data_IF_841542046721
#
_entry.id   IF_841542046721
#
_cell.length_a   1.000
_cell.length_b   1.000
_cell.length_c   1.000
_cell.angle_alpha   90.00
_cell.angle_beta   90.00
_cell.angle_gamma   90.00
#
_symmetry.space_group_name_H-M   'P 1'
#
loop_
_entity.id
_entity.type
_entity.pdbx_description
1 polymer ?
#
# COMPACT_ATOMS: atom_id res chain seq x y z
N UNK A 1 -8.96 1.10 -40.84
CA UNK A 1 -8.68 0.02 -40.63
C UNK A 1 -9.81 -0.10 -39.77
N UNK A 2 -11.16 -0.76 -39.79
CA UNK A 2 -11.74 -1.19 -38.64
C UNK A 2 -11.66 -2.33 -37.82
N UNK A 3 -11.28 -0.95 -36.22
CA UNK A 3 -11.03 -2.30 -34.86
C UNK A 3 -11.98 -3.16 -35.18
N UNK A 4 -12.48 -4.49 -34.87
CA UNK A 4 -13.76 -5.43 -34.39
C UNK A 4 -13.12 -5.19 -33.46
N UNK A 5 -15.26 -4.90 -32.78
CA UNK A 5 -15.32 -5.56 -31.27
C UNK A 5 -14.74 -7.16 -30.92
N UNK A 6 -14.20 -7.93 -31.74
CA UNK A 6 -13.71 -9.09 -31.54
C UNK A 6 -12.27 -9.08 -30.81
N UNK A 7 -11.51 -7.95 -31.44
CA UNK A 7 -10.05 -8.08 -31.46
C UNK A 7 -9.61 -7.57 -30.00
N UNK A 8 -10.76 -6.65 -29.38
CA UNK A 8 -10.65 -5.89 -28.00
C UNK A 8 -11.20 -6.97 -26.94
N UNK A 9 -12.20 -7.86 -27.47
CA UNK A 9 -12.44 -8.57 -26.73
C UNK A 9 -11.87 -10.01 -26.27
N UNK A 10 -10.79 -10.21 -27.83
CA UNK A 10 -9.80 -11.62 -27.57
C UNK A 10 -8.63 -10.82 -26.61
N UNK A 11 -8.26 -9.84 -26.75
CA UNK A 11 -6.96 -9.19 -25.90
C UNK A 11 -7.52 -9.10 -24.75
N UNK A 12 -8.57 -8.39 -24.62
CA UNK A 12 -8.98 -8.81 -23.03
C UNK A 12 -9.05 -10.13 -22.03
N UNK A 13 -9.70 -10.84 -23.27
CA UNK A 13 -10.22 -12.68 -22.25
C UNK A 13 -9.07 -13.03 -22.62
N UNK A 14 -7.66 -12.93 -23.46
CA UNK A 14 -5.93 -13.36 -22.93
C UNK A 14 -5.54 -13.00 -21.52
N UNK A 15 -5.67 -11.34 -21.63
CA UNK A 15 -5.65 -11.04 -20.42
C UNK A 15 -5.99 -11.36 -19.06
N UNK A 16 -7.07 -11.22 -19.07
CA UNK A 16 -8.12 -11.64 -17.71
C UNK A 16 -7.62 -13.43 -17.51
N UNK A 17 -7.14 -14.21 -18.42
CA UNK A 17 -6.83 -15.49 -18.31
C UNK A 17 -5.48 -15.50 -17.79
N UNK A 18 -4.44 -14.28 -17.84
CA UNK A 18 -2.93 -14.64 -17.58
C UNK A 18 -2.79 -13.88 -16.67
N UNK A 19 -3.82 -13.14 -15.95
CA UNK A 19 -3.54 -11.98 -14.44
C UNK A 19 -4.59 -12.31 -13.53
N UNK A 20 -5.90 -13.00 -14.14
CA UNK A 20 -6.79 -13.04 -13.30
C UNK A 20 -7.97 -11.50 -12.92
N UNK A 21 -7.90 -10.46 -13.82
CA UNK A 21 -8.25 -9.58 -13.97
C UNK A 21 -9.96 -9.52 -14.24
N UNK A 22 -11.18 -9.10 -13.61
CA UNK A 22 -12.20 -8.95 -13.42
C UNK A 22 -12.57 -7.84 -14.77
N UNK A 23 -12.72 -8.46 -16.36
CA UNK A 23 -13.36 -7.18 -17.37
C UNK A 23 -14.70 -7.15 -17.34
N UNK A 24 -14.67 -6.04 -16.77
CA UNK A 24 -16.47 -5.59 -16.53
C UNK A 24 -16.30 -5.04 -18.20
N UNK A 25 -18.32 -5.49 -18.33
CA UNK A 25 -18.58 -4.58 -19.74
C UNK A 25 -18.42 -3.03 -19.66
N UNK A 26 -18.11 -2.45 -18.15
CA UNK A 26 -17.37 -1.04 -18.66
C UNK A 26 -16.00 -0.92 -19.16
N UNK A 27 -15.18 -1.54 -18.84
CA UNK A 27 -14.17 -1.62 -19.43
C UNK A 27 -14.04 -1.87 -20.96
N UNK A 28 -15.00 -2.80 -21.34
CA UNK A 28 -14.83 -3.19 -22.95
C UNK A 28 -15.38 -1.55 -23.26
N UNK A 29 -16.23 -1.33 -23.02
CA UNK A 29 -17.16 0.09 -23.64
C UNK A 29 -16.22 1.26 -23.58
N UNK A 30 -15.33 1.63 -22.35
CA UNK A 30 -14.67 2.26 -22.58
C UNK A 30 -13.32 2.54 -23.22
N UNK A 31 -12.79 0.93 -23.40
CA UNK A 31 -12.14 1.02 -24.65
C UNK A 31 -12.46 1.29 -26.06
N UNK A 32 -13.59 0.84 -26.57
CA UNK A 32 -13.85 1.02 -27.70
C UNK A 32 -14.22 2.55 -27.64
N UNK A 33 -14.86 3.37 -26.82
CA UNK A 33 -14.94 4.63 -27.10
C UNK A 33 -13.67 5.30 -26.98
N UNK A 34 -12.19 5.21 -26.51
CA UNK A 34 -11.54 5.31 -26.37
C UNK A 34 -10.43 5.39 -27.84
N UNK A 35 -10.70 4.54 -28.38
CA UNK A 35 -10.48 3.43 -29.96
C UNK A 35 -11.48 4.96 -30.49
N UNK A 36 -12.26 5.03 -30.57
CA UNK A 36 -12.71 6.10 -31.39
C UNK A 36 -12.89 7.53 -31.21
N UNK A 37 -12.36 7.73 -30.64
CA UNK A 37 -11.68 9.29 -29.96
C UNK A 37 -11.02 9.82 -31.03
N UNK A 38 -11.30 11.17 -31.75
CA UNK A 38 -10.22 11.54 -32.43
C UNK A 38 -9.09 12.17 -32.34
N UNK A 39 -8.60 12.43 -30.80
CA UNK A 39 -7.50 13.46 -30.12
C UNK A 39 -6.37 12.09 -29.93
N UNK A 40 -7.08 10.95 -29.58
CA UNK A 40 -6.75 9.78 -28.91
C UNK A 40 -5.86 9.28 -30.14
N UNK A 41 -7.08 9.09 -31.90
CA UNK A 41 -6.59 8.61 -32.75
C UNK A 41 -5.35 9.14 -33.32
N UNK A 42 -5.55 10.83 -33.19
CA UNK A 42 -4.25 11.69 -33.88
C UNK A 42 -3.19 11.31 -33.25
N UNK A 43 -3.29 11.28 -31.99
CA UNK A 43 -1.68 11.05 -31.51
C UNK A 43 -0.75 9.29 -31.63
N UNK A 44 -2.17 8.92 -31.69
CA UNK A 44 -1.50 7.05 -32.16
C UNK A 44 -1.54 6.84 -33.58
N UNK A 45 -1.75 7.79 -34.42
CA UNK A 45 -1.93 7.89 -36.08
C UNK A 45 -0.72 6.88 -37.08
N UNK A 46 -0.05 6.63 -36.13
CA UNK A 46 1.47 5.72 -37.07
C UNK A 46 1.63 4.41 -36.48
N UNK A 47 0.87 4.20 -35.64
CA UNK A 47 0.98 3.10 -34.72
C UNK A 47 0.47 1.88 -35.14
N UNK A 48 0.30 0.69 -35.20
CA UNK A 48 -0.04 -0.63 -35.77
C UNK A 48 -1.42 -0.91 -34.79
N UNK A 49 -2.09 -1.48 -35.49
CA UNK A 49 -3.67 -1.93 -35.08
C UNK A 49 -3.47 -2.33 -33.18
N UNK A 50 -2.83 -3.08 -33.36
CA UNK A 50 -2.99 -4.39 -32.03
C UNK A 50 -2.50 -3.67 -31.26
N UNK A 51 -1.06 -2.70 -31.22
CA UNK A 51 -0.40 -1.70 -30.32
C UNK A 51 -1.53 -0.30 -30.02
N UNK A 52 -2.32 0.21 -30.82
CA UNK A 52 -3.51 1.16 -30.33
C UNK A 52 -4.97 0.50 -29.63
N UNK A 53 -4.58 -0.54 -29.67
CA UNK A 53 -5.50 -1.55 -28.80
C UNK A 53 -4.79 -1.87 -27.49
N UNK A 54 -3.80 -2.32 -27.33
CA UNK A 54 -3.02 -2.50 -26.16
C UNK A 54 -3.01 -1.08 -25.46
N UNK A 55 -2.56 0.04 -25.94
CA UNK A 55 -2.54 1.41 -25.40
C UNK A 55 -3.92 2.11 -24.96
N UNK A 56 -4.94 1.18 -25.30
CA UNK A 56 -6.13 2.31 -24.61
C UNK A 56 -6.84 0.93 -23.75
N UNK A 57 -6.61 -0.50 -24.29
CA UNK A 57 -6.74 -1.37 -22.71
C UNK A 57 -5.78 -0.75 -21.42
N UNK A 58 -4.66 -0.65 -21.58
CA UNK A 58 -3.78 -0.61 -20.43
C UNK A 58 -3.78 1.17 -19.93
N UNK A 59 -4.55 1.92 -20.59
CA UNK A 59 -5.39 3.07 -20.43
C UNK A 59 -6.14 3.15 -19.57
N UNK A 60 -7.60 2.12 -19.96
CA UNK A 60 -8.55 2.53 -19.26
C UNK A 60 -8.36 1.23 -18.33
N UNK A 61 -7.48 0.35 -18.17
CA UNK A 61 -7.41 -0.55 -16.88
C UNK A 61 -6.70 0.77 -15.79
N UNK A 62 -5.75 1.27 -15.96
CA UNK A 62 -5.49 2.41 -15.08
C UNK A 62 -5.86 3.44 -14.88
N UNK A 63 -7.48 4.14 -15.29
CA UNK A 63 -8.28 4.90 -15.36
C UNK A 63 -9.68 3.88 -14.37
N UNK A 64 -9.01 2.50 -14.27
CA UNK A 64 -10.24 1.74 -13.03
C UNK A 64 -9.22 1.08 -11.95
N UNK A 65 -8.14 1.90 -11.99
CA UNK A 65 -7.37 1.51 -10.62
C UNK A 65 -6.80 -0.01 -10.59
N UNK A 66 -6.95 -0.40 -12.06
CA UNK A 66 -6.01 -1.48 -12.29
C UNK A 66 -4.39 -1.96 -12.73
N UNK A 67 -3.45 -2.08 -12.08
CA UNK A 67 -2.87 -1.48 -11.48
C UNK A 67 -1.42 -2.92 -12.00
N UNK A 68 -1.23 -2.98 -13.35
CA UNK A 68 -0.72 -4.23 -13.91
C UNK A 68 0.65 -3.63 -14.54
N UNK A 69 1.92 -4.49 -14.68
CA UNK A 69 3.05 -4.35 -15.27
C UNK A 69 2.87 -4.14 -16.83
N UNK A 70 3.27 -3.04 -17.27
CA UNK A 70 3.02 -2.50 -18.82
C UNK A 70 3.45 -3.82 -19.58
N UNK A 71 4.58 -4.97 -19.15
CA UNK A 71 4.86 -6.15 -19.71
C UNK A 71 3.88 -6.75 -19.91
N UNK A 72 2.90 -7.10 -19.25
CA UNK A 72 1.54 -7.88 -19.40
C UNK A 72 1.20 -7.61 -20.64
N UNK A 73 0.82 -6.67 -21.09
CA UNK A 73 0.28 -5.57 -22.52
C UNK A 73 0.80 -5.99 -24.00
N UNK A 74 2.47 -5.98 -23.49
CA UNK A 74 3.22 -6.07 -24.10
C UNK A 74 2.93 -6.95 -25.30
N UNK A 75 3.24 -8.30 -25.04
CA UNK A 75 2.99 -9.88 -25.85
C UNK A 75 2.04 -9.30 -26.83
N UNK A 76 0.94 -8.34 -26.62
CA UNK A 76 0.03 -8.10 -27.30
C UNK A 76 0.19 -6.71 -28.91
N UNK A 77 1.31 -6.26 -28.62
CA UNK A 77 1.81 -5.04 -28.40
C UNK A 77 3.19 -5.16 -29.71
N UNK A 78 3.12 -4.49 -30.72
CA UNK A 78 4.33 -4.82 -31.87
C UNK A 78 5.14 -3.78 -31.66
N UNK A 79 5.26 -3.04 -30.92
CA UNK A 79 6.19 -1.89 -30.84
C UNK A 79 6.93 -2.23 -29.64
N UNK A 80 8.31 -1.92 -29.42
CA UNK A 80 9.20 -1.67 -28.37
C UNK A 80 8.54 -1.06 -27.36
N UNK A 81 8.91 -1.99 -25.82
CA UNK A 81 8.25 -1.42 -24.78
C UNK A 81 8.85 0.04 -24.53
N UNK A 82 9.87 0.83 -24.65
CA UNK A 82 10.29 1.88 -24.95
C UNK A 82 9.85 2.95 -25.40
N UNK A 83 9.21 2.78 -26.76
CA UNK A 83 8.35 3.10 -27.20
C UNK A 83 7.06 3.09 -27.08
N UNK A 84 6.43 1.69 -26.39
CA UNK A 84 5.10 1.99 -25.34
C UNK A 84 5.07 2.91 -24.07
N UNK A 85 6.31 2.99 -23.51
CA UNK A 85 6.10 3.99 -22.24
C UNK A 85 6.27 4.89 -22.37
N UNK A 86 6.98 5.46 -23.67
CA UNK A 86 7.30 6.66 -24.22
C UNK A 86 5.44 7.19 -24.62
N UNK A 87 4.91 6.66 -25.35
CA UNK A 87 3.29 7.09 -25.56
C UNK A 87 2.69 6.88 -24.84
N UNK A 88 2.64 6.22 -23.57
CA UNK A 88 1.82 6.19 -22.73
C UNK A 88 1.93 7.38 -21.54
N UNK A 89 3.38 8.18 -21.42
CA UNK A 89 3.53 9.36 -21.20
C UNK A 89 2.95 10.47 -21.86
N UNK A 90 3.20 10.34 -23.24
CA UNK A 90 2.32 11.55 -24.33
C UNK A 90 1.02 12.02 -23.73
N UNK A 91 0.35 10.84 -23.99
CA UNK A 91 -1.26 10.18 -23.76
C UNK A 91 -1.76 10.59 -21.90
N UNK A 92 -0.77 11.05 -21.35
CA UNK A 92 -1.01 11.21 -19.79
C UNK A 92 -1.11 10.36 -18.77
N UNK A 93 -0.69 9.25 -19.12
CA UNK A 93 -0.73 7.60 -18.50
C UNK A 93 0.73 7.59 -17.02
N UNK A 94 0.42 8.23 -16.71
CA UNK A 94 0.77 8.42 -15.09
C UNK A 94 1.60 6.82 -15.09
N UNK A 95 2.70 6.51 -14.90
CA UNK A 95 3.16 4.70 -14.34
C UNK A 95 2.63 4.55 -13.14
N UNK A 96 2.45 3.11 -13.04
CA UNK A 96 1.77 2.74 -11.45
C UNK A 96 2.71 2.99 -10.42
N UNK A 97 2.88 3.52 -9.40
CA UNK A 97 2.96 3.53 -8.04
C UNK A 97 3.18 2.42 -7.23
N UNK A 98 4.43 1.82 -6.46
CA UNK A 98 4.51 1.05 -5.92
C UNK A 98 3.50 0.18 -5.10
N UNK A 99 2.88 2.01 -4.14
CA UNK A 99 1.75 1.76 -3.42
C UNK A 99 0.47 1.43 -4.41
N UNK A 100 0.18 2.05 -5.70
CA UNK A 100 -0.68 1.42 -6.73
C UNK A 100 -0.46 -0.16 -6.52
N UNK A 101 0.50 -0.66 -6.86
CA UNK A 101 0.77 -1.93 -7.16
C UNK A 101 0.19 -2.86 -6.15
N UNK A 102 0.61 -2.48 -5.19
CA UNK A 102 0.55 -3.06 -3.87
C UNK A 102 -1.16 -2.81 -3.59
N UNK A 103 -1.53 -1.86 -3.14
CA UNK A 103 -3.48 -2.20 -3.13
C UNK A 103 -4.27 -3.00 -4.03
N UNK A 104 -3.78 -2.67 -5.74
CA UNK A 104 -4.04 -3.57 -6.74
C UNK A 104 -4.27 -5.05 -6.48
N UNK A 105 -3.04 -5.59 -5.86
CA UNK A 105 -2.19 -6.70 -5.88
C UNK A 105 -3.72 -7.55 -4.64
N UNK A 106 -3.11 -7.10 -2.97
CA UNK A 106 -3.78 -7.16 -1.81
C UNK A 106 -5.75 -7.15 -2.08
N UNK A 107 -5.83 -6.22 -2.34
CA UNK A 107 -7.17 -6.67 -3.06
C UNK A 107 -7.77 -7.85 -3.89
N UNK A 108 -7.05 -7.33 -4.93
CA UNK A 108 -7.41 -8.67 -5.94
C UNK A 108 -7.23 -10.41 -5.22
N UNK A 109 -6.10 -10.16 -4.40
CA UNK A 109 -6.18 -11.55 -3.80
C UNK A 109 -6.75 -11.87 -2.41
N UNK A 110 -7.75 -11.02 -1.82
CA UNK A 110 -8.19 -10.76 -0.92
C UNK A 110 -7.58 -10.26 0.42
N UNK A 111 -6.69 -10.47 0.54
CA UNK A 111 -5.48 -9.94 1.32
C UNK A 111 -5.83 -8.49 2.56
N UNK A 112 -5.87 -8.83 3.73
CA UNK A 112 -6.15 -7.88 4.74
C UNK A 112 -5.01 -6.68 4.79
N UNK A 113 -5.40 -5.50 5.32
CA UNK A 113 -4.89 -4.21 5.14
C UNK A 113 -3.61 -4.26 6.02
N UNK A 114 -3.59 -5.01 7.38
CA UNK A 114 -2.32 -5.32 7.88
C UNK A 114 -1.03 -5.55 6.60
N UNK A 115 -1.42 -6.99 5.80
CA UNK A 115 -0.96 -7.83 4.94
C UNK A 115 -0.55 -6.35 4.12
N UNK A 116 -0.85 -5.50 3.31
CA UNK A 116 -0.38 -4.40 2.94
C UNK A 116 0.15 -3.63 3.08
N UNK A 117 0.31 -2.83 4.63
CA UNK A 117 0.72 -2.31 4.99
C UNK A 117 2.10 -2.66 5.46
N UNK A 118 2.54 -4.29 5.95
CA UNK A 118 3.61 -4.75 5.96
C UNK A 118 4.54 -4.92 4.54
N UNK A 119 3.79 -4.86 3.36
CA UNK A 119 4.28 -4.95 1.61
C UNK A 119 4.77 -3.80 1.80
N UNK A 120 4.11 -2.53 2.04
CA UNK A 120 4.60 -0.94 1.80
C UNK A 120 5.81 -0.77 2.48
N UNK A 121 5.85 -1.39 3.90
CA UNK A 121 6.42 -0.90 4.98
C UNK A 121 8.40 -1.93 3.93
N UNK A 122 8.16 -3.14 3.78
CA UNK A 122 9.10 -3.60 3.09
C UNK A 122 9.48 -3.02 1.92
N UNK A 123 8.17 -2.51 1.36
CA UNK A 123 8.76 -2.31 -0.60
C UNK A 123 9.66 -0.91 -0.28
N UNK A 124 9.44 -0.20 0.78
CA UNK A 124 9.99 1.28 1.32
C UNK A 124 11.50 1.62 1.32
N UNK A 125 11.54 -0.01 2.27
CA UNK A 125 13.18 0.02 3.08
C UNK A 125 14.00 -1.05 1.88
N UNK A 126 13.21 -1.44 0.81
CA UNK A 126 13.81 -1.42 -0.03
C UNK A 126 14.11 -0.52 -0.89
N UNK A 127 12.96 0.34 -1.46
CA UNK A 127 13.07 1.14 -2.61
C UNK A 127 14.19 2.15 -2.44
N UNK A 128 14.88 2.54 -0.93
CA UNK A 128 15.56 3.65 -0.66
C UNK A 128 17.21 3.06 -0.78
N UNK A 129 17.10 1.84 -0.71
CA UNK A 129 18.34 1.01 -0.88
C UNK A 129 18.58 0.37 -2.64
N UNK A 130 17.01 0.48 -3.10
CA UNK A 130 17.23 -0.13 -5.13
C UNK A 130 17.31 0.71 -5.66
N UNK A 131 17.34 2.11 -5.30
CA UNK A 131 17.70 2.66 -6.85
C UNK A 131 18.91 2.79 -7.18
N UNK A 132 19.88 2.10 -6.53
CA UNK A 132 20.88 1.74 -7.21
C UNK A 132 20.72 0.21 -8.14
N UNK A 133 19.86 -0.55 -8.13
CA UNK A 133 19.63 -1.38 -8.93
C UNK A 133 18.65 -1.94 -9.87
N UNK A 134 17.89 -0.60 -10.07
CA UNK A 134 16.78 -0.51 -11.60
C UNK A 134 15.73 -1.16 -11.51
N UNK A 135 15.74 -1.87 -10.04
CA UNK A 135 14.16 -2.84 -10.07
C UNK A 135 13.24 -2.05 -10.70
N UNK A 136 11.82 -2.56 -11.07
CA UNK A 136 10.92 -2.00 -11.52
C UNK A 136 9.95 -2.22 -9.81
N UNK A 137 8.93 -1.09 -10.18
CA UNK A 137 8.03 -1.08 -9.50
C UNK A 137 7.14 -1.98 -8.86
N UNK A 138 6.69 -2.66 -9.97
CA UNK A 138 5.86 -4.19 -10.39
C UNK A 138 6.98 -5.58 -9.36
N UNK A 139 8.32 -5.33 -9.88
CA UNK A 139 9.04 -6.86 -9.33
C UNK A 139 9.36 -6.44 -7.72
N UNK A 140 9.41 -4.82 -7.42
CA UNK A 140 9.59 -4.41 -5.60
C UNK A 140 8.23 -5.26 -4.95
N UNK A 141 6.98 -4.32 -5.64
CA UNK A 141 5.82 -4.64 -4.72
C UNK A 141 5.15 -6.29 -4.85
N UNK A 142 5.63 -6.96 -5.95
CA UNK A 142 5.25 -8.73 -5.86
C UNK A 142 6.12 -9.34 -5.13
N UNK A 143 7.53 -9.22 -4.82
CA UNK A 143 8.37 -9.38 -3.59
C UNK A 143 8.20 -9.16 -2.46
N UNK A 144 8.11 -7.72 -2.08
CA UNK A 144 7.37 -7.36 -1.06
C UNK A 144 6.27 -7.98 -0.42
N UNK A 145 4.95 -7.83 -1.43
CA UNK A 145 3.56 -9.06 -1.17
C UNK A 145 3.87 -10.40 -0.82
N UNK A 146 5.02 -11.17 -1.93
CA UNK A 146 5.37 -12.64 -0.98
C UNK A 146 5.80 -12.77 0.03
N UNK A 147 6.85 -11.75 0.78
CA UNK A 147 6.94 -11.79 2.41
C UNK A 147 5.98 -11.67 3.14
N UNK A 148 5.74 -10.33 3.23
CA UNK A 148 4.83 -10.14 3.92
C UNK A 148 3.77 -11.02 3.71
N UNK A 149 2.88 -11.57 2.97
CA UNK A 149 2.01 -12.83 3.21
C UNK A 149 2.12 -13.87 3.83
N UNK A 150 3.46 -14.25 3.83
CA UNK A 150 4.36 -15.12 4.00
C UNK A 150 4.37 -15.32 5.55
N UNK A 151 4.79 -14.25 6.24
CA UNK A 151 4.99 -13.85 7.26
C UNK A 151 3.57 -13.65 8.13
N UNK A 152 2.68 -13.26 7.87
CA UNK A 152 1.32 -13.06 8.15
C UNK A 152 0.74 -14.19 8.15
N UNK A 153 1.29 -15.38 7.71
CA UNK A 153 0.84 -17.09 7.88
C UNK A 153 -0.27 -17.48 5.87
N UNK A 154 0.02 -16.74 4.82
CA UNK A 154 -0.88 -16.99 4.25
C UNK A 154 0.25 -17.74 3.43
N UNK A 155 -0.23 -18.73 2.91
CA UNK A 155 0.77 -19.64 1.80
C UNK A 155 0.14 -19.04 0.21
N UNK A 156 0.29 -18.25 0.10
CA UNK A 156 0.38 -17.85 -1.20
C UNK A 156 1.57 -18.41 -2.46
N UNK A 157 0.87 -19.33 -3.21
CA UNK A 157 2.05 -19.44 -4.51
C UNK A 157 2.83 -18.15 -5.21
N UNK A 158 4.19 -18.49 -5.20
CA UNK A 158 4.90 -17.10 -6.40
C UNK A 158 4.21 -16.81 -7.44
N UNK A 159 3.67 -18.18 -8.39
CA UNK A 159 3.33 -17.94 -9.35
C UNK A 159 1.93 -17.33 -9.67
N UNK A 160 1.24 -17.22 -8.38
CA UNK A 160 -0.24 -16.08 -8.43
C UNK A 160 0.22 -15.00 -8.01
N UNK A 161 1.02 -14.62 -7.36
CA UNK A 161 1.60 -13.33 -7.04
C UNK A 161 2.56 -12.63 -8.63
N UNK A 162 3.47 -13.28 -9.29
CA UNK A 162 3.70 -13.44 -10.34
C UNK A 162 2.61 -13.32 -11.43
N UNK A 163 1.89 -13.71 -11.81
CA UNK A 163 0.83 -14.09 -12.53
C UNK A 163 0.45 -12.24 -12.36
N UNK A 164 -0.47 -11.85 -10.88
CA UNK A 164 -1.09 -10.89 -10.85
C UNK A 164 -0.63 -9.29 -11.14
N UNK A 165 0.91 -9.27 -10.92
CA UNK A 165 1.56 -7.99 -11.14
C UNK A 165 2.39 -8.20 -12.79
N UNK A 166 2.11 -9.16 -12.93
CA UNK A 166 2.79 -9.62 -14.51
C UNK A 166 4.61 -9.45 -14.28
N UNK A 167 5.05 -10.12 -13.32
CA UNK A 167 6.72 -10.26 -13.15
C UNK A 167 6.65 -11.76 -13.64
N UNK A 168 8.15 -12.33 -13.79
CA UNK A 168 8.64 -13.70 -14.23
C UNK A 168 8.81 -13.71 -12.46
N UNK A 169 8.64 -15.03 -12.35
CA UNK A 169 9.01 -15.81 -10.96
C UNK A 169 10.17 -15.99 -10.53
N UNK A 170 10.88 -16.03 -11.94
CA UNK A 170 12.86 -15.69 -11.70
C UNK A 170 12.86 -14.44 -10.92
N UNK A 171 12.53 -13.32 -11.35
CA UNK A 171 12.80 -11.74 -11.07
C UNK A 171 12.01 -11.76 -9.70
N UNK A 172 10.69 -12.39 -9.36
CA UNK A 172 10.10 -12.49 -7.93
C UNK A 172 11.14 -13.44 -6.96
N UNK A 173 11.46 -14.44 -7.53
CA UNK A 173 12.43 -15.27 -6.61
C UNK A 173 13.55 -14.66 -6.16
N UNK A 174 14.45 -14.20 -6.97
CA UNK A 174 15.51 -13.67 -6.59
C UNK A 174 15.87 -11.94 -6.14
N UNK A 175 15.06 -11.52 -6.34
CA UNK A 175 14.20 -9.82 -5.83
C UNK A 175 14.03 -10.80 -4.31
N UNK A 176 13.43 -11.55 -4.01
CA UNK A 176 12.72 -12.11 -2.60
C UNK A 176 14.08 -12.53 -1.66
N UNK A 177 15.24 -13.40 -2.32
CA UNK A 177 16.40 -14.04 -1.66
C UNK A 177 16.93 -12.30 -1.46
N UNK A 178 17.15 -11.43 -2.33
CA UNK A 178 17.91 -9.57 -2.04
C UNK A 178 17.57 -9.36 -0.70
N UNK A 179 16.12 -9.34 -0.46
CA UNK A 179 15.10 -8.97 0.32
C UNK A 179 15.59 -9.33 1.90
N UNK A 180 15.71 -10.22 1.37
CA UNK A 180 15.85 -11.36 3.19
C UNK A 180 17.27 -10.89 3.43
N UNK A 181 18.12 -11.24 2.53
CA UNK A 181 19.89 -11.16 2.81
C UNK A 181 19.62 -9.16 3.12
N UNK A 182 19.19 -8.27 2.62
CA UNK A 182 19.01 -7.06 2.70
C UNK A 182 18.66 -6.82 4.22
N UNK A 183 17.36 -6.77 4.74
CA UNK A 183 16.79 -7.25 5.71
C UNK A 183 17.59 -7.93 6.95
N UNK A 184 18.79 -8.45 7.09
CA UNK A 184 19.11 -9.39 7.90
C UNK A 184 18.74 -10.05 8.67
N UNK A 185 17.16 -10.63 8.33
CA UNK A 185 16.13 -11.22 9.46
C UNK A 185 15.63 -12.16 8.36
N UNK A 186 15.18 -13.38 8.68
CA UNK A 186 14.52 -14.73 8.20
C UNK A 186 12.81 -14.39 7.71
N UNK A 187 12.66 -13.52 9.10
CA UNK A 187 11.00 -13.63 9.67
C UNK A 187 10.89 -12.28 10.67
N UNK A 188 10.85 -11.13 9.63
CA UNK A 188 10.81 -9.61 10.20
C UNK A 188 9.66 -9.27 10.85
N UNK A 189 9.34 -9.10 12.00
CA UNK A 189 8.31 -8.75 12.58
C UNK A 189 6.98 -8.22 11.75
N UNK A 190 5.74 -8.00 11.99
CA UNK A 190 5.26 -8.15 11.04
C UNK A 190 3.70 -6.90 11.55
N UNK A 191 3.06 -6.49 11.58
CA UNK A 191 2.23 -5.15 12.32
C UNK A 191 0.58 -5.85 11.87
N UNK A 192 -0.22 -5.93 12.93
CA UNK A 192 -1.67 -6.79 12.53
C UNK A 192 -2.31 -5.91 13.65
N UNK A 193 -3.80 -6.16 13.40
CA UNK A 193 -4.77 -6.04 14.48
C UNK A 193 -5.40 -7.07 15.45
N UNK A 194 -5.20 -6.95 16.77
CA UNK A 194 -5.57 -7.83 17.79
C UNK A 194 -6.39 -7.38 18.50
N UNK A 195 -6.83 -8.18 18.90
CA UNK A 195 -8.84 -8.69 19.75
C UNK A 195 -7.54 -8.40 21.48
N UNK A 196 -8.63 -7.23 22.14
CA UNK A 196 -8.74 -7.09 23.71
C UNK A 196 -8.25 -8.20 24.42
N UNK A 197 -8.49 -9.75 24.21
CA UNK A 197 -7.74 -10.94 25.48
C UNK A 197 -6.60 -10.65 24.89
N UNK A 198 -6.05 -11.19 23.62
CA UNK A 198 -5.00 -11.06 23.46
C UNK A 198 -3.80 -9.73 24.07
N UNK A 199 -4.27 -8.84 23.77
CA UNK A 199 -3.58 -7.68 24.66
C UNK A 199 -3.51 -7.74 26.31
N UNK A 200 -4.83 -7.60 26.68
CA UNK A 200 -4.96 -8.03 28.22
C UNK A 200 -3.53 -9.46 28.77
N UNK A 201 -3.26 -9.76 27.84
CA UNK A 201 -2.02 -10.94 28.51
C UNK A 201 -0.78 -10.44 28.67
N UNK A 202 -0.34 -9.54 27.88
CA UNK A 202 0.57 -8.51 27.84
C UNK A 202 1.12 -6.88 28.66
N UNK A 203 -0.51 -6.27 28.54
CA UNK A 203 -0.67 -5.23 29.31
C UNK A 203 -1.33 -5.02 30.26
N UNK A 204 -0.68 -4.63 31.33
CA UNK A 204 -1.74 -4.80 32.71
C UNK A 204 -2.97 -3.91 32.99
N UNK A 205 -2.68 -3.00 32.28
CA UNK A 205 -4.09 -2.16 32.40
C UNK A 205 -5.07 -1.56 31.01
N UNK A 206 -5.91 -1.39 30.87
CA UNK A 206 -6.21 -1.06 29.34
C UNK A 206 -7.58 0.15 29.68
N UNK A 207 -7.70 1.38 29.32
CA UNK A 207 -8.82 1.51 29.53
C UNK A 207 -9.89 1.43 29.44
N UNK A 208 -11.13 1.26 30.42
CA UNK A 208 -11.87 0.69 30.32
C UNK A 208 -13.20 1.78 29.38
N UNK A 209 -14.36 1.00 29.31
CA UNK A 209 -15.53 1.42 28.87
C UNK A 209 -15.44 2.49 27.38
N UNK A 210 -13.91 2.04 26.94
CA UNK A 210 -14.07 3.12 25.78
C UNK A 210 -13.71 2.17 24.36
N UNK A 211 -13.79 2.40 22.91
CA UNK A 211 -13.16 1.37 21.48
C UNK A 211 -11.74 1.64 21.85
N UNK A 212 -11.17 1.03 21.49
CA UNK A 212 -9.80 1.32 21.23
C UNK A 212 -9.55 0.25 20.02
N UNK A 213 -8.33 0.73 19.36
CA UNK A 213 -7.82 -0.15 18.40
C UNK A 213 -6.39 -0.80 18.76
N UNK A 214 -5.94 -1.68 18.77
CA UNK A 214 -4.73 -2.26 19.00
C UNK A 214 -3.81 -3.05 17.94
N UNK A 215 -2.47 -2.21 18.02
CA UNK A 215 -1.92 -3.04 16.64
C UNK A 215 -0.80 -3.95 17.56
N UNK A 216 -0.94 -5.08 17.48
CA UNK A 216 0.79 -5.74 17.47
C UNK A 216 1.42 -6.14 16.52
N UNK A 217 2.92 -5.33 17.38
CA UNK A 217 3.57 -6.43 16.27
C UNK A 217 4.08 -7.40 16.23
N UNK A 218 4.16 -8.70 15.62
CA UNK A 218 4.18 -9.96 15.93
C UNK A 218 5.01 -10.13 15.47
N UNK A 219 6.04 -11.37 15.98
CA UNK A 219 6.77 -12.44 15.60
C UNK A 219 6.29 -13.66 15.73
N UNK A 220 5.91 -14.50 14.77
CA UNK A 220 5.66 -16.27 14.45
C UNK A 220 4.14 -16.02 15.99
N UNK A 221 3.70 -14.53 15.51
CA UNK A 221 2.05 -15.36 16.39
C UNK A 221 2.12 -14.50 18.21
N UNK A 222 3.62 -14.25 18.20
CA UNK A 222 3.56 -14.03 19.96
C UNK A 222 3.96 -11.80 19.65
N UNK A 223 3.51 -11.42 20.51
CA UNK A 223 3.61 -9.63 20.49
C UNK A 223 5.08 -9.27 20.98
N UNK A 224 5.38 -8.62 20.05
CA UNK A 224 6.76 -7.98 20.83
C UNK A 224 6.69 -6.67 21.19
N UNK A 225 5.38 -6.29 20.80
CA UNK A 225 5.09 -4.57 21.26
C UNK A 225 3.43 -4.39 20.76
N UNK A 226 2.80 -3.62 21.24
CA UNK A 226 1.07 -3.59 21.44
C UNK A 226 1.52 -1.60 21.03
N UNK A 227 0.73 -1.32 20.29
CA UNK A 227 0.19 -0.10 20.45
C UNK A 227 -1.10 0.17 20.60
N UNK A 228 -1.69 1.00 21.45
CA UNK A 228 -2.46 1.42 22.24
C UNK A 228 -3.24 2.56 21.33
N UNK A 229 -4.33 2.62 20.67
CA UNK A 229 -4.98 3.67 19.96
C UNK A 229 -5.98 4.04 20.64
N UNK A 230 -6.72 5.03 19.99
CA UNK A 230 -8.16 5.60 20.26
C UNK A 230 -8.19 6.44 19.46
N UNK A 231 -9.79 6.45 18.66
CA UNK A 231 -10.35 7.48 18.18
C UNK A 231 -10.57 8.71 19.03
N UNK A 232 -10.28 9.88 18.51
CA UNK A 232 -10.53 10.93 19.07
C UNK A 232 -12.02 11.68 19.24
N UNK A 233 -13.01 11.36 18.79
CA UNK A 233 -14.11 11.53 19.01
C UNK A 233 -15.17 11.39 20.43
N UNK A 234 -14.12 10.81 21.32
CA UNK A 234 -14.53 10.47 22.35
C UNK A 234 -13.80 11.02 23.29
N UNK A 235 -14.59 11.76 24.66
CA UNK A 235 -14.32 12.17 25.34
C UNK A 235 -13.13 11.63 26.30
N UNK A 236 -11.47 12.39 26.71
CA UNK A 236 -11.61 13.87 26.83
C UNK A 236 -10.91 14.05 25.13
N UNK A 237 -10.31 13.72 24.80
CA UNK A 237 -9.73 13.51 23.28
C UNK A 237 -10.61 14.79 22.17
N UNK A 238 -11.65 14.69 21.92
CA UNK A 238 -12.22 16.01 21.60
C UNK A 238 -12.32 17.46 21.85
N UNK A 239 -12.43 17.20 23.32
CA UNK A 239 -11.75 18.55 23.80
C UNK A 239 -10.61 19.19 23.95
N UNK A 240 -9.80 18.47 24.15
CA UNK A 240 -8.14 18.51 23.93
C UNK A 240 -8.30 19.20 22.16
N UNK A 241 -8.52 18.31 21.47
CA UNK A 241 -9.07 18.55 20.12
C UNK A 241 -9.00 19.92 19.82
N UNK A 242 -10.16 20.11 19.78
CA UNK A 242 -11.03 21.73 19.76
C UNK A 242 -9.99 23.01 20.38
N UNK A 243 -9.39 22.71 21.20
CA UNK A 243 -8.86 23.35 22.13
C UNK A 243 -7.18 23.60 21.61
N UNK A 244 -6.82 22.47 21.03
CA UNK A 244 -5.60 22.28 20.24
C UNK A 244 -5.69 23.42 18.62
N UNK A 245 -6.63 22.99 18.52
CA UNK A 245 -6.87 23.73 16.98
C UNK A 245 -6.50 22.07 16.48
N UNK A 246 -6.75 20.78 16.54
CA UNK A 246 -6.26 19.32 16.13
C UNK A 246 -7.67 19.19 15.23
N UNK A 247 -8.07 18.59 13.87
CA UNK A 247 -9.01 18.10 13.64
C UNK A 247 -9.31 16.55 14.28
N UNK A 248 -10.50 16.59 14.54
CA UNK A 248 -10.99 15.41 15.20
C UNK A 248 -11.34 14.18 14.13
N UNK A 249 -11.60 14.55 12.54
CA UNK A 249 -12.03 13.72 12.06
C UNK A 249 -10.59 13.36 11.09
N UNK A 250 -10.75 12.29 10.65
CA UNK A 250 -9.99 11.43 10.35
C UNK A 250 -8.12 11.66 11.12
N UNK A 251 -8.81 11.46 12.55
CA UNK A 251 -7.74 11.46 13.34
C UNK A 251 -7.44 10.52 14.37
N UNK A 252 -6.41 9.97 15.02
CA UNK A 252 -6.14 8.87 15.36
C UNK A 252 -5.33 9.28 16.96
N UNK A 253 -5.31 8.81 18.07
CA UNK A 253 -4.56 9.22 19.70
C UNK A 253 -4.02 7.68 19.81
N UNK A 254 -2.58 7.88 19.55
CA UNK A 254 -1.91 7.07 20.32
C UNK A 254 -1.50 7.34 22.06
N UNK A 255 -2.72 6.76 22.62
CA UNK A 255 -2.12 6.50 23.88
C UNK A 255 -1.00 5.78 24.97
N UNK A 256 -0.30 4.85 24.13
CA UNK A 256 0.87 4.12 24.47
C UNK A 256 1.49 2.99 23.78
N UNK A 257 2.43 2.88 23.90
CA UNK A 257 3.32 1.59 23.33
C UNK A 257 3.78 0.70 24.35
N UNK A 258 3.77 -0.44 24.48
CA UNK A 258 3.83 -1.59 25.34
C UNK A 258 5.06 -2.36 24.89
N UNK A 259 5.94 -2.35 25.25
CA UNK A 259 7.40 -3.34 25.07
C UNK A 259 7.62 -4.54 26.08
N UNK A 260 7.54 -5.75 25.26
CA UNK A 260 7.66 -6.74 26.04
C UNK A 260 9.18 -7.32 26.43
N UNK A 261 10.27 -6.95 25.87
CA UNK A 261 11.51 -7.46 25.83
C UNK A 261 12.37 -6.33 25.31
N UNK A 262 12.44 -5.73 23.94
CA UNK A 262 13.64 -4.24 23.47
C UNK A 262 12.75 -3.01 23.41
N UNK A 263 13.49 -2.11 23.54
CA UNK A 263 12.35 -0.56 23.18
C UNK A 263 12.68 -0.20 21.98
N UNK A 264 13.78 -1.25 20.71
CA UNK A 264 13.43 -1.11 19.72
C UNK A 264 12.32 -1.86 18.99
N UNK A 265 11.54 -2.44 19.52
CA UNK A 265 10.27 -3.31 18.85
C UNK A 265 9.26 -1.71 18.70
N UNK A 266 9.35 -1.15 19.84
CA UNK A 266 8.36 0.19 19.93
C UNK A 266 8.19 0.96 19.01
N UNK A 267 9.50 1.23 18.38
CA UNK A 267 9.86 2.01 17.46
C UNK A 267 10.00 1.84 15.96
N UNK A 268 10.20 0.00 16.00
CA UNK A 268 9.48 -0.52 14.69
C UNK A 268 7.84 -1.34 14.75
N UNK A 269 7.26 -0.73 15.82
CA UNK A 269 5.75 -1.20 15.79
C UNK A 269 5.58 0.41 15.51
N UNK A 270 5.48 1.66 16.23
CA UNK A 270 5.16 2.57 15.02
C UNK A 270 5.29 2.63 14.25
N UNK A 271 6.61 2.57 13.29
CA UNK A 271 7.38 2.53 12.08
C UNK A 271 5.94 2.07 10.90
N UNK A 272 5.55 1.06 11.56
CA UNK A 272 4.74 -0.22 10.90
C UNK A 272 3.29 0.51 10.72
N UNK A 273 2.74 1.12 12.07
CA UNK A 273 1.56 1.31 12.06
C UNK A 273 1.48 2.67 11.56
N UNK A 274 2.30 3.66 11.45
CA UNK A 274 2.09 4.82 10.74
C UNK A 274 1.49 4.77 8.94
N UNK A 275 2.25 3.85 8.09
CA UNK A 275 2.28 3.07 7.76
C UNK A 275 0.26 2.51 7.60
N UNK A 276 0.32 1.59 8.48
CA UNK A 276 -0.80 1.08 8.62
C UNK A 276 -2.08 2.25 8.34
N UNK A 277 -1.99 2.76 9.52
CA UNK A 277 -3.05 4.08 9.97
C UNK A 277 -3.26 4.85 8.47
N UNK A 278 -2.27 5.25 8.06
CA UNK A 278 -2.45 5.92 6.46
C UNK A 278 -3.53 5.02 5.44
N UNK A 279 -3.45 3.57 5.29
CA UNK A 279 -3.86 2.65 4.67
C UNK A 279 -5.50 2.70 4.91
N UNK A 280 -5.69 3.14 6.29
CA UNK A 280 -7.22 2.91 6.80
C UNK A 280 -7.73 4.11 6.74
N UNK A 281 -7.31 5.15 5.99
CA UNK A 281 -7.38 6.68 5.67
C UNK A 281 -7.51 7.78 6.93
N UNK A 282 -6.34 7.87 8.09
CA UNK A 282 -6.30 8.33 8.90
C UNK A 282 -5.14 9.42 8.60
N UNK A 283 -5.59 10.15 8.34
CA UNK A 283 -5.17 11.60 7.73
C UNK A 283 -3.82 12.37 8.87
N UNK A 284 -4.46 12.66 10.83
CA UNK A 284 -3.55 13.02 11.57
C UNK A 284 -3.47 11.68 12.56
N UNK A 285 -2.14 12.05 13.47
CA UNK A 285 -2.06 11.09 14.24
C UNK A 285 -1.13 11.52 15.33
N UNK A 286 -1.42 12.18 16.69
CA UNK A 286 -1.32 12.18 17.82
C UNK A 286 -0.85 11.74 19.20
N UNK A 287 -0.42 12.12 20.02
CA UNK A 287 0.04 11.78 21.06
C UNK A 287 0.00 13.08 22.55
N UNK A 288 0.12 12.39 23.41
CA UNK A 288 0.12 12.50 24.86
C UNK A 288 1.27 12.17 26.05
N UNK A 289 1.76 10.74 25.44
CA UNK A 289 2.62 10.43 25.97
C UNK A 289 3.56 10.91 25.69
N UNK A 290 4.41 11.44 26.81
CA UNK A 290 5.79 11.85 27.18
C UNK A 290 6.82 10.64 26.91
N UNK A 291 6.54 9.49 27.19
CA UNK A 291 7.00 8.17 27.48
C UNK A 291 7.75 7.65 26.48
N UNK A 292 7.43 8.19 25.14
CA UNK A 292 7.11 7.56 23.87
C UNK A 292 8.12 9.23 22.83
N UNK A 293 7.99 10.21 23.77
CA UNK A 293 8.62 11.51 22.92
C UNK A 293 9.65 11.46 22.35
N UNK A 294 10.81 10.74 22.53
CA UNK A 294 12.28 10.82 21.63
C UNK A 294 11.78 9.32 20.35
N UNK A 295 10.50 8.82 20.13
CA UNK A 295 10.15 7.94 18.85
C UNK A 295 9.47 8.85 18.36
N UNK A 296 8.50 9.69 18.88
CA UNK A 296 7.33 10.64 18.17
C UNK A 296 8.57 11.47 17.60
N UNK A 297 9.27 12.20 17.90
CA UNK A 297 10.60 13.07 17.32
C UNK A 297 10.93 12.19 16.77
N UNK A 298 11.51 11.18 16.49
CA UNK A 298 12.24 11.07 15.41
C UNK A 298 11.51 10.35 14.36
N UNK A 299 10.09 9.88 14.43
CA UNK A 299 9.35 9.63 13.33
C UNK A 299 8.41 11.08 13.06
N UNK A 300 8.83 12.39 12.80
CA UNK A 300 8.77 13.65 12.56
C UNK A 300 7.34 14.07 13.32
N UNK A 301 6.70 13.74 14.18
CA UNK A 301 5.89 14.49 15.29
C UNK A 301 6.49 15.62 15.38
N UNK A 302 5.79 17.04 15.68
CA UNK A 302 6.23 18.04 15.85
C UNK A 302 5.25 18.16 17.78
N UNK A 303 5.91 19.04 19.07
CA UNK A 303 4.96 19.27 19.68
C UNK A 303 4.34 20.84 19.06
N UNK A 304 2.86 20.37 19.88
CA UNK A 304 1.56 21.67 18.88
C UNK A 304 0.91 22.25 19.81
N UNK A 305 1.60 21.54 21.59
CA UNK A 305 0.18 22.28 22.38
C UNK A 305 0.87 21.84 23.46
N UNK A 306 0.77 22.19 24.73
CA UNK A 306 1.07 21.77 25.92
C UNK A 306 -0.60 21.61 26.93
N UNK A 307 -0.80 20.66 27.62
CA UNK A 307 -2.11 20.78 28.49
C UNK A 307 -1.89 21.08 30.05
N UNK A 308 -1.89 21.95 30.87
CA UNK A 308 -1.53 22.48 31.86
C UNK A 308 -1.93 21.48 33.09
N UNK A 309 -3.57 21.18 33.41
CA UNK A 309 -3.56 20.35 33.99
C UNK A 309 -2.94 18.79 33.60
N UNK A 310 -2.63 18.58 32.72
CA UNK A 310 -1.68 16.74 32.52
C UNK A 310 -0.35 17.18 32.71
N UNK A 311 0.04 18.24 32.62
CA UNK A 311 1.06 18.44 32.47
C UNK A 311 1.99 17.49 31.43
N UNK A 312 1.77 17.28 30.35
CA UNK A 312 1.53 16.87 28.95
C UNK A 312 1.72 17.87 28.02
N UNK A 313 2.84 17.49 27.12
CA UNK A 313 2.94 17.82 25.60
C UNK A 313 2.20 16.97 24.65
N UNK A 314 1.54 17.82 23.70
CA UNK A 314 0.86 17.43 22.67
C UNK A 314 1.80 16.90 21.49
N UNK A 315 2.10 16.05 20.99
CA UNK A 315 2.77 15.82 19.88
C UNK A 315 1.49 15.18 18.49
N UNK A 316 1.89 15.94 17.49
CA UNK A 316 1.15 15.64 15.99
C UNK A 316 1.82 15.45 14.71
N UNK A 317 1.71 14.71 14.09
CA UNK A 317 1.97 14.44 12.45
C UNK A 317 1.00 14.08 11.75
N UNK A 318 0.82 14.91 10.74
CA UNK A 318 0.16 14.51 9.63
C UNK A 318 0.50 13.37 8.87
N UNK A 319 0.06 12.50 8.37
CA UNK A 319 0.38 11.58 8.11
C UNK A 319 -0.09 11.48 6.25
N UNK A 320 -1.10 12.08 6.06
CA UNK A 320 -1.74 12.27 4.62
C UNK A 320 -1.05 13.37 3.83
N UNK A 321 -0.25 13.17 2.98
CA UNK A 321 -0.29 13.60 1.68
C UNK A 321 -0.74 12.66 0.32
N UNK A 322 -1.54 13.47 -0.26
CA UNK A 322 -2.62 13.15 -1.58
C UNK A 322 -3.37 11.78 -1.10
N UNK A 323 -4.47 11.77 -1.62
CA UNK A 323 -5.74 10.83 -1.46
C UNK A 323 -4.80 9.54 -2.29
N UNK A 324 -5.08 8.42 -1.72
CA UNK A 324 -4.78 7.27 -2.34
C UNK A 324 -5.68 6.34 -3.69
N UNK A 325 -6.76 7.47 -3.97
CA UNK A 325 -7.54 7.37 -4.79
C UNK A 325 -8.57 8.69 -4.75
N UNK A 326 -7.95 9.85 -5.19
CA UNK A 326 -9.31 10.64 -5.29
C UNK A 326 -9.23 10.26 -7.07
N UNK A 327 -10.58 9.23 -7.12
CA UNK A 327 -11.37 9.54 -8.58
C UNK A 327 -11.75 10.83 -8.69
#
# INVERSE_FOLDING_TARGET
>A
MDISREDVSTILSKLADKTGISVSRDIIGEVKALLSDPGFNNMVKYIDKYSRIALAIYMVLRRHGICISVRCIMDYARIPRTSFIELLGKLGVKPCSIEEYVLYAVDKLGLSRPVASNTLWIARRIRDISEKTGLSHSVIAASSLYLASRYAGYKIPQKIIASTLCVSEVSLRNTCRNIVELLGERIPPYIDEVDKTVAMKYIRELPEGIPLVLLALLREGKPLSILILQEPKMKPWSEIALVSGLPVEGSIVILDITYAENPEYGELALDKALVYLRLKGYRYIWSVNNGIKNSLLSKGFRPIWYLPGLKKIIYAREISNTPFLSF
#
